data_IF_618898002044
#
_entry.id   IF_618898002044
#
_cell.length_a   1.000
_cell.length_b   1.000
_cell.length_c   1.000
_cell.angle_alpha   90.00
_cell.angle_beta   90.00
_cell.angle_gamma   90.00
#
_symmetry.space_group_name_H-M   'P 1'
#
loop_
_entity.id
_entity.type
_entity.pdbx_description
1 polymer ?
#
# COMPACT_ATOMS: atom_id res chain seq x y z
N UNK A 1 21.65 49.37 -2.86
CA UNK A 1 20.68 50.46 -2.50
C UNK A 1 19.90 50.53 -3.86
N UNK A 2 18.66 50.95 -3.71
CA UNK A 2 17.15 51.13 -4.42
C UNK A 2 16.49 49.68 -4.90
N UNK A 3 15.77 49.38 -4.30
CA UNK A 3 14.65 50.23 -3.22
C UNK A 3 13.38 49.83 -4.73
N UNK A 4 12.05 49.31 -4.27
CA UNK A 4 10.76 49.06 -4.96
C UNK A 4 10.22 50.31 -5.62
N UNK A 5 9.05 50.12 -6.42
CA UNK A 5 7.82 50.54 -5.82
C UNK A 5 6.42 49.16 -5.88
N UNK A 6 5.59 49.19 -5.01
CA UNK A 6 4.31 48.97 -5.10
C UNK A 6 3.86 49.80 -5.72
N UNK A 7 2.60 49.30 -6.56
CA UNK A 7 1.16 50.00 -6.94
C UNK A 7 0.10 48.85 -6.98
N UNK A 8 -0.45 48.74 -6.17
CA UNK A 8 -1.92 49.69 -5.95
C UNK A 8 -3.12 49.19 -6.25
N UNK A 9 -4.01 48.66 -5.52
CA UNK A 9 -5.42 48.15 -6.11
C UNK A 9 -6.42 49.61 -6.33
N UNK A 10 -7.20 48.94 -7.38
CA UNK A 10 -8.56 49.76 -7.50
C UNK A 10 -9.28 49.29 -7.20
N UNK A 11 -10.33 49.31 -7.05
CA UNK A 11 -11.85 48.67 -6.58
C UNK A 11 -13.03 48.92 -7.75
N UNK A 12 -13.85 48.05 -7.97
CA UNK A 12 -15.21 48.33 -8.12
C UNK A 12 -15.55 48.03 -9.72
N UNK A 13 -16.12 47.32 -9.88
CA UNK A 13 -18.11 47.23 -10.59
C UNK A 13 -18.76 45.96 -10.36
N UNK A 14 -19.81 46.32 -9.66
CA UNK A 14 -20.88 45.83 -9.34
C UNK A 14 -21.67 45.26 -10.81
N UNK A 15 -22.24 44.27 -10.79
CA UNK A 15 -23.43 44.35 -11.27
C UNK A 15 -23.88 43.14 -11.22
N UNK A 16 -25.48 43.11 -10.92
CA UNK A 16 -26.78 41.91 -10.47
C UNK A 16 -26.90 41.25 -11.46
N UNK A 17 -27.63 40.33 -11.21
CA UNK A 17 -28.00 38.89 -11.40
C UNK A 17 -28.68 38.26 -12.36
N UNK A 18 -28.47 37.61 -12.99
CA UNK A 18 -29.61 36.86 -14.13
C UNK A 18 -29.95 35.66 -13.41
N UNK A 19 -30.51 35.72 -13.36
CA UNK A 19 -32.04 34.53 -12.77
C UNK A 19 -31.75 32.77 -13.37
N UNK A 20 -31.67 31.89 -12.74
CA UNK A 20 -32.46 30.55 -12.68
C UNK A 20 -31.71 29.54 -13.90
N UNK A 21 -31.23 28.41 -13.03
CA UNK A 21 -31.71 27.38 -13.33
C UNK A 21 -31.22 26.62 -12.30
N UNK A 22 -32.10 25.76 -11.17
CA UNK A 22 -32.16 25.35 -9.69
C UNK A 22 -32.00 23.66 -11.07
N UNK A 23 -30.84 23.25 -11.08
CA UNK A 23 -30.71 21.86 -11.46
C UNK A 23 -30.95 21.28 -9.90
N UNK A 24 -32.16 20.08 -9.83
CA UNK A 24 -32.19 19.34 -8.95
C UNK A 24 -30.85 18.33 -8.24
N UNK A 25 -30.51 18.52 -7.35
CA UNK A 25 -29.96 17.96 -6.79
C UNK A 25 -31.02 16.79 -5.79
N UNK A 26 -31.33 15.58 -6.95
CA UNK A 26 -31.11 14.42 -6.56
C UNK A 26 -30.75 13.30 -7.44
N UNK A 27 -29.46 12.48 -7.21
CA UNK A 27 -29.22 11.41 -7.52
C UNK A 27 -28.00 11.24 -6.02
N UNK A 28 -28.59 10.51 -5.35
CA UNK A 28 -27.56 10.20 -4.35
C UNK A 28 -28.38 8.87 -4.27
N UNK A 29 -27.58 8.33 -5.26
CA UNK A 29 -27.76 6.88 -5.87
C UNK A 29 -27.64 6.00 -4.12
N UNK A 30 -29.49 5.66 -3.69
CA UNK A 30 -29.40 4.94 -3.07
C UNK A 30 -28.47 3.43 -2.25
N UNK A 31 -27.46 4.00 -2.01
CA UNK A 31 -26.55 2.74 -1.42
C UNK A 31 -27.95 1.38 -0.50
N UNK A 32 -27.89 0.91 -1.01
CA UNK A 32 -28.36 -0.70 -0.59
C UNK A 32 -28.53 -0.69 0.76
N UNK A 33 -29.86 -1.30 1.33
CA UNK A 33 -30.36 -1.43 2.28
C UNK A 33 -29.87 -3.30 3.04
N UNK A 34 -28.58 -2.79 2.87
CA UNK A 34 -27.71 -4.03 3.28
C UNK A 34 -27.01 -3.86 5.22
N UNK A 35 -27.33 -4.31 5.47
CA UNK A 35 -26.75 -4.33 7.39
C UNK A 35 -24.99 -3.47 7.30
N UNK A 36 -24.42 -3.49 8.62
CA UNK A 36 -22.79 -3.10 8.00
C UNK A 36 -22.03 -3.82 7.37
N UNK A 37 -21.30 -3.83 6.91
CA UNK A 37 -20.43 -4.62 6.18
C UNK A 37 -19.22 -5.08 7.76
N UNK A 38 -19.12 -6.30 7.31
CA UNK A 38 -18.43 -7.30 8.47
C UNK A 38 -17.41 -8.36 7.71
N UNK A 39 -16.05 -8.04 8.07
CA UNK A 39 -15.28 -8.65 7.75
C UNK A 39 -15.49 -9.93 8.45
N UNK A 40 -14.37 -11.16 7.39
CA UNK A 40 -14.56 -12.30 7.50
C UNK A 40 -13.23 -12.20 9.17
N UNK A 41 -13.24 -12.29 10.38
CA UNK A 41 -12.03 -12.17 11.68
C UNK A 41 -11.46 -13.66 11.34
N UNK A 42 -11.98 -14.92 11.27
CA UNK A 42 -11.50 -16.43 10.78
C UNK A 42 -10.85 -16.09 9.80
N UNK A 43 -10.78 -15.83 8.72
CA UNK A 43 -10.00 -15.24 7.50
C UNK A 43 -8.97 -14.85 7.70
N UNK A 44 -8.70 -13.50 8.53
CA UNK A 44 -7.91 -12.82 9.01
C UNK A 44 -7.12 -13.03 9.58
N UNK A 45 -7.49 -13.97 10.60
CA UNK A 45 -7.20 -14.42 11.67
C UNK A 45 -6.16 -15.85 11.17
N UNK A 46 -6.77 -16.73 10.27
CA UNK A 46 -5.77 -17.68 9.55
C UNK A 46 -4.76 -17.50 8.99
N UNK A 47 -5.27 -16.50 7.98
CA UNK A 47 -4.00 -15.80 7.20
C UNK A 47 -3.09 -14.93 7.91
N UNK A 48 -2.94 -14.41 8.96
CA UNK A 48 -2.26 -13.60 9.96
C UNK A 48 -0.77 -15.38 10.66
N UNK A 49 -2.01 -15.92 10.97
CA UNK A 49 -1.38 -17.32 11.51
C UNK A 49 -0.87 -18.13 10.43
N UNK A 50 -1.12 -17.94 9.04
CA UNK A 50 -0.08 -18.68 8.11
C UNK A 50 1.32 -17.91 7.75
N UNK A 51 0.77 -16.89 7.78
CA UNK A 51 2.18 -16.17 7.39
C UNK A 51 3.13 -15.85 8.89
N UNK A 52 2.30 -15.91 9.98
CA UNK A 52 3.19 -16.38 11.39
C UNK A 52 3.99 -17.69 11.14
N UNK A 53 3.77 -18.59 10.23
CA UNK A 53 4.67 -20.13 10.24
C UNK A 53 6.05 -19.72 9.20
N UNK A 54 6.08 -18.76 8.55
CA UNK A 54 7.14 -18.66 8.07
C UNK A 54 8.21 -17.67 8.58
N UNK A 55 9.01 -18.46 8.63
CA UNK A 55 10.29 -17.95 9.80
C UNK A 55 9.55 -17.86 11.37
N UNK A 56 8.96 -18.95 11.69
CA UNK A 56 8.60 -19.22 13.25
C UNK A 56 9.47 -19.26 13.79
N UNK A 57 9.91 -18.75 15.46
CA UNK A 57 10.87 -19.21 16.19
C UNK A 57 10.31 -19.79 17.48
N UNK A 58 11.07 -20.80 18.20
CA UNK A 58 10.79 -21.24 19.72
C UNK A 58 10.23 -20.55 20.63
N UNK A 59 10.19 -19.12 20.35
CA UNK A 59 9.86 -18.52 21.17
C UNK A 59 8.89 -17.96 21.30
N UNK A 60 7.78 -18.75 19.88
CA UNK A 60 6.74 -17.85 19.58
C UNK A 60 6.56 -16.95 18.34
N UNK A 61 7.70 -16.04 18.30
CA UNK A 61 7.87 -14.97 17.68
C UNK A 61 8.04 -15.30 16.01
N UNK A 62 8.42 -14.33 15.41
CA UNK A 62 9.01 -14.80 13.54
C UNK A 62 10.19 -13.98 13.59
N UNK A 63 10.77 -14.36 12.83
CA UNK A 63 12.70 -14.00 12.58
C UNK A 63 12.19 -14.19 10.69
N UNK A 64 12.14 -13.05 9.96
CA UNK A 64 11.38 -12.96 8.37
C UNK A 64 12.42 -11.37 8.36
N UNK A 65 13.86 -11.63 7.73
CA UNK A 65 14.56 -10.30 7.32
C UNK A 65 13.99 -9.90 6.53
N UNK A 66 14.27 -8.89 5.95
CA UNK A 66 14.15 -8.00 4.80
C UNK A 66 14.98 -8.63 3.63
N UNK A 67 14.14 -9.09 2.48
CA UNK A 67 15.24 -9.71 1.17
C UNK A 67 15.76 -10.81 1.67
N UNK A 68 15.42 -11.21 2.38
CA UNK A 68 15.83 -13.20 2.61
C UNK A 68 14.94 -13.93 1.66
N UNK A 69 14.93 -15.18 1.78
CA UNK A 69 14.59 -16.54 1.20
C UNK A 69 13.16 -16.42 2.04
N UNK A 70 12.81 -16.14 3.21
CA UNK A 70 11.48 -16.34 4.13
C UNK A 70 10.75 -15.24 4.17
N UNK A 71 11.64 -14.12 3.82
CA UNK A 71 10.50 -12.43 3.21
C UNK A 71 10.27 -12.92 1.82
N UNK A 72 10.86 -13.46 0.76
CA UNK A 72 10.45 -13.94 -0.42
C UNK A 72 9.21 -14.83 -0.11
N UNK A 73 9.48 -15.72 0.40
CA UNK A 73 8.00 -16.53 0.96
C UNK A 73 6.74 -15.73 1.35
N UNK A 74 6.93 -15.06 2.58
CA UNK A 74 5.97 -14.18 2.81
C UNK A 74 5.29 -13.09 2.00
N UNK A 75 6.18 -12.52 1.11
CA UNK A 75 5.65 -11.30 -0.09
C UNK A 75 4.88 -12.61 -1.36
N UNK A 76 5.33 -13.75 -1.58
CA UNK A 76 5.06 -15.01 -2.80
C UNK A 76 3.83 -15.22 -1.90
N UNK A 77 3.39 -15.37 -0.76
CA UNK A 77 1.87 -15.89 0.17
C UNK A 77 1.06 -15.04 -0.52
N UNK A 78 1.29 -13.48 0.06
CA UNK A 78 0.60 -12.31 -0.28
C UNK A 78 0.14 -11.79 -1.73
N UNK A 79 1.18 -11.81 -2.30
CA UNK A 79 0.86 -11.85 -3.86
C UNK A 79 -0.25 -12.63 -4.53
N UNK A 80 -0.12 -14.18 -4.20
CA UNK A 80 -1.17 -15.25 -4.34
C UNK A 80 -2.31 -14.77 -4.00
N UNK A 81 -2.28 -14.40 -2.93
CA UNK A 81 -3.79 -14.20 -1.78
C UNK A 81 -4.22 -12.63 -2.53
N UNK A 82 -3.54 -12.25 -2.84
CA UNK A 82 -3.93 -10.45 -3.61
C UNK A 82 -4.46 -10.69 -5.29
N UNK A 83 -3.94 -11.84 -5.63
CA UNK A 83 -3.81 -12.03 -7.15
C UNK A 83 -5.70 -13.03 -6.95
N UNK A 84 -5.89 -13.68 -6.38
CA UNK A 84 -7.00 -14.46 -5.70
C UNK A 84 -7.82 -13.50 -5.34
N UNK A 85 -7.93 -12.55 -5.03
CA UNK A 85 -8.62 -11.13 -4.37
C UNK A 85 -8.91 -10.69 -5.71
N UNK A 86 -8.40 -10.96 -6.84
CA UNK A 86 -8.42 -9.96 -8.17
C UNK A 86 -7.96 -8.81 -8.10
N UNK A 87 -7.05 -8.55 -8.25
CA UNK A 87 -5.97 -7.53 -7.51
C UNK A 87 -4.67 -7.50 -8.80
N UNK A 88 -4.69 -6.41 -9.56
CA UNK A 88 -3.33 -6.36 -10.16
C UNK A 88 -2.15 -5.90 -9.29
N UNK A 89 -1.04 -6.36 -9.56
CA UNK A 89 0.53 -6.58 -8.99
C UNK A 89 1.28 -5.70 -9.48
N UNK A 90 1.86 -4.87 -9.04
CA UNK A 90 2.79 -3.70 -9.34
C UNK A 90 3.92 -4.04 -8.49
N UNK A 91 5.04 -3.78 -9.06
CA UNK A 91 6.24 -4.07 -8.04
C UNK A 91 7.30 -3.00 -8.07
N UNK A 92 7.95 -1.69 -7.23
CA UNK A 92 8.12 -0.89 -8.13
C UNK A 92 10.19 -1.11 -7.97
N UNK A 93 11.31 -0.24 -8.39
CA UNK A 93 12.47 -0.05 -8.19
C UNK A 93 13.21 -0.85 -7.12
N UNK A 94 12.93 -0.43 -5.58
CA UNK A 94 13.01 -1.20 -4.44
C UNK A 94 12.83 -2.44 -3.94
N UNK A 95 11.23 -2.71 -4.87
CA UNK A 95 10.76 -3.68 -4.70
C UNK A 95 9.31 -3.72 -3.43
N UNK A 96 9.22 -2.50 -3.41
CA UNK A 96 7.73 -2.26 -2.76
C UNK A 96 6.34 -3.18 -3.79
N UNK A 97 5.59 -3.65 -3.24
CA UNK A 97 4.23 -4.57 -3.44
C UNK A 97 2.96 -3.56 -3.34
N UNK A 98 2.66 -3.43 -4.76
CA UNK A 98 1.24 -3.08 -4.48
C UNK A 98 0.02 -3.53 -5.38
N UNK A 99 -0.60 -3.89 -4.16
CA UNK A 99 -1.80 -4.79 -4.74
C UNK A 99 -2.91 -4.06 -5.00
N UNK A 100 -3.21 -3.65 -6.22
CA UNK A 100 -3.98 -2.49 -6.76
C UNK A 100 -5.81 -3.94 -7.63
N UNK A 101 -6.48 -2.98 -6.45
CA UNK A 101 -8.08 -3.42 -7.18
C UNK A 101 -8.70 -2.06 -7.75
N UNK A 102 -9.31 -2.37 -8.73
CA UNK A 102 -9.73 -1.69 -9.64
C UNK A 102 -10.98 -0.92 -9.08
N UNK A 103 -11.07 0.46 -9.20
CA UNK A 103 -12.30 1.35 -9.11
C UNK A 103 -13.56 1.61 -10.35
N UNK A 104 -14.24 2.00 -9.77
CA UNK A 104 -14.88 2.39 -11.05
C UNK A 104 -14.51 3.49 -12.41
N UNK A 105 -13.66 4.31 -11.45
CA UNK A 105 -12.73 5.32 -12.32
C UNK A 105 -11.49 5.41 -12.31
N UNK A 106 -11.01 4.84 -13.03
CA UNK A 106 -9.21 4.26 -12.88
C UNK A 106 -8.66 5.41 -13.03
N UNK A 107 -8.78 6.54 -13.37
CA UNK A 107 -8.07 8.28 -12.97
C UNK A 107 -7.84 8.49 -12.10
N UNK A 108 -9.15 7.85 -11.28
CA UNK A 108 -8.85 8.46 -9.58
C UNK A 108 -7.49 7.92 -9.03
N UNK A 109 -6.95 8.86 -8.26
CA UNK A 109 -6.23 8.51 -7.17
C UNK A 109 -6.76 7.46 -5.83
N UNK A 110 -5.72 6.63 -6.33
CA UNK A 110 -6.12 5.18 -5.24
C UNK A 110 -6.11 5.34 -3.59
N UNK A 111 -6.88 4.65 -2.96
CA UNK A 111 -6.98 5.10 -1.34
C UNK A 111 -5.73 3.59 -1.09
N UNK A 112 -5.01 4.41 -0.78
CA UNK A 112 -3.94 3.33 0.24
C UNK A 112 -3.95 3.15 1.41
N UNK A 113 -3.65 1.46 2.01
CA UNK A 113 -3.24 1.26 3.31
C UNK A 113 -2.34 0.04 2.71
N UNK A 114 -1.90 0.09 4.23
CA UNK A 114 -0.34 -1.52 4.56
C UNK A 114 0.34 -1.25 5.45
N UNK A 115 1.54 -1.72 4.96
CA UNK A 115 2.73 -2.10 5.74
C UNK A 115 3.66 -2.61 5.47
N UNK A 116 4.65 -3.55 6.56
CA UNK A 116 5.42 -4.46 5.61
C UNK A 116 5.27 -6.29 6.25
N UNK A 117 5.73 -6.81 6.13
CA UNK A 117 5.78 -8.32 5.98
C UNK A 117 7.10 -8.36 6.15
N UNK A 118 8.33 -7.99 6.47
CA UNK A 118 9.54 -8.46 7.26
C UNK A 118 9.84 -7.96 8.63
N UNK A 119 10.45 -8.31 8.97
CA UNK A 119 10.60 -8.62 10.75
C UNK A 119 11.76 -7.99 11.25
N UNK A 120 11.79 -8.24 12.86
CA UNK A 120 13.15 -7.85 13.60
C UNK A 120 13.44 -9.36 13.64
N UNK A 121 14.77 -9.70 13.83
CA UNK A 121 15.09 -11.09 14.12
C UNK A 121 14.43 -12.01 15.34
N UNK A 122 13.67 -11.09 16.62
CA UNK A 122 12.93 -11.32 17.40
C UNK A 122 11.37 -11.29 17.40
N UNK A 123 10.67 -10.73 15.91
CA UNK A 123 9.47 -10.06 15.38
C UNK A 123 8.23 -10.87 16.13
N UNK A 124 7.53 -9.99 16.42
CA UNK A 124 5.92 -10.55 16.37
C UNK A 124 5.23 -11.22 15.51
N UNK A 125 4.19 -12.19 15.52
CA UNK A 125 3.42 -12.53 14.56
C UNK A 125 3.01 -11.19 13.78
N UNK A 126 2.35 -10.11 14.52
CA UNK A 126 1.26 -8.86 13.90
C UNK A 126 1.98 -7.53 13.28
N UNK A 127 3.09 -7.60 13.83
CA UNK A 127 3.88 -6.71 13.44
C UNK A 127 3.82 -6.35 11.96
N UNK A 128 3.89 -5.20 11.16
CA UNK A 128 3.66 -5.00 9.74
C UNK A 128 2.22 -6.24 9.21
N UNK A 129 2.64 -7.34 9.68
CA UNK A 129 1.76 -8.39 8.52
C UNK A 129 -0.13 -7.68 9.13
N UNK A 130 -0.45 -7.22 10.16
CA UNK A 130 -1.57 -6.83 10.70
C UNK A 130 -2.14 -6.07 9.22
N UNK A 131 -1.55 -4.94 9.37
CA UNK A 131 -1.58 -3.45 8.53
C UNK A 131 -1.80 -4.30 6.90
N UNK A 132 -0.86 -5.42 6.53
CA UNK A 132 -1.26 -5.95 5.09
C UNK A 132 -2.29 -6.41 4.76
N UNK A 133 -2.68 -7.01 5.93
CA UNK A 133 -3.70 -8.70 5.67
C UNK A 133 -4.88 -7.97 6.07
N UNK A 134 -5.22 -6.94 7.23
CA UNK A 134 -6.23 -6.08 7.00
C UNK A 134 -6.64 -5.17 5.69
N UNK A 135 -5.86 -4.51 5.26
CA UNK A 135 -5.50 -4.42 3.75
C UNK A 135 -6.75 -5.10 2.70
N UNK A 136 -5.67 -6.15 2.91
CA UNK A 136 -6.21 -7.74 1.57
C UNK A 136 -7.78 -7.51 2.24
N UNK A 137 -8.03 -8.08 3.71
CA UNK A 137 -9.32 -8.67 3.97
C UNK A 137 -10.41 -7.57 4.29
N UNK A 138 -10.13 -5.96 4.14
CA UNK A 138 -11.11 -5.21 3.35
C UNK A 138 -11.39 -5.66 1.81
N UNK A 139 -10.67 -5.87 0.82
CA UNK A 139 -10.43 -6.11 -0.38
C UNK A 139 -11.72 -7.01 -0.66
N UNK A 140 -11.23 -8.25 0.21
CA UNK A 140 -11.92 -9.14 0.30
C UNK A 140 -13.50 -9.13 0.38
N UNK A 141 -13.76 -8.60 1.37
CA UNK A 141 -14.98 -8.10 1.99
C UNK A 141 -16.08 -7.61 1.25
N UNK A 142 -15.34 -6.77 0.22
CA UNK A 142 -16.49 -5.43 -0.45
C UNK A 142 -16.17 -6.63 -1.68
N UNK A 143 -15.49 -7.04 -2.35
CA UNK A 143 -15.21 -8.19 -3.67
C UNK A 143 -16.90 -9.41 -2.76
N UNK A 144 -16.47 -9.57 -1.92
CA UNK A 144 -18.24 -10.79 -1.51
C UNK A 144 -19.73 -9.77 -1.78
N UNK A 145 -19.41 -8.97 -0.96
CA UNK A 145 -20.49 -7.56 -1.17
C UNK A 145 -21.36 -7.14 -2.71
N UNK A 146 -19.96 -7.46 -3.55
CA UNK A 146 -20.31 -7.15 -4.67
C UNK A 146 -20.39 -5.42 -4.68
N UNK A 147 -19.37 -4.74 -3.80
CA UNK A 147 -19.29 -3.43 -3.66
C UNK A 147 -18.23 -3.23 -4.41
N UNK A 148 -18.31 -1.80 -5.38
CA UNK A 148 -17.36 -1.18 -6.30
C UNK A 148 -17.19 -0.04 -6.09
N UNK A 149 -15.92 0.27 -5.43
CA UNK A 149 -15.26 1.31 -5.01
C UNK A 149 -15.39 2.55 -6.20
N UNK A 150 -15.67 3.93 -5.94
CA UNK A 150 -15.51 4.50 -7.13
C UNK A 150 -13.71 4.98 -7.30
N UNK A 151 -12.53 5.20 -6.11
CA UNK A 151 -11.62 5.32 -6.55
C UNK A 151 -11.28 3.55 -6.77
N UNK A 152 -9.88 3.55 -7.17
CA UNK A 152 -8.98 1.84 -6.92
C UNK A 152 -8.82 2.12 -5.06
N UNK A 153 -8.47 0.93 -4.91
CA UNK A 153 -7.95 0.45 -3.27
C UNK A 153 -6.65 -0.10 -3.51
N UNK A 154 -5.37 0.42 -3.09
CA UNK A 154 -4.21 -0.31 -3.21
C UNK A 154 -3.63 -0.83 -1.49
N UNK A 155 -3.58 -2.09 -1.38
CA UNK A 155 -2.80 -2.45 -0.04
C UNK A 155 -0.99 -2.81 -0.45
N UNK A 156 -0.49 -1.33 -0.12
CA UNK A 156 0.78 -1.67 -0.08
C UNK A 156 2.16 -2.54 0.87
N UNK A 157 3.43 -3.17 0.39
CA UNK A 157 3.96 -3.84 1.63
C UNK A 157 5.04 -3.29 1.55
N UNK A 158 5.50 -2.42 1.78
CA UNK A 158 7.38 -1.83 2.22
C UNK A 158 8.10 -2.63 2.07
N UNK A 159 9.47 -2.32 1.94
CA UNK A 159 10.51 -3.27 1.33
C UNK A 159 11.33 -2.61 2.89
N UNK A 160 12.51 -3.26 3.50
CA UNK A 160 12.97 -3.10 4.54
C UNK A 160 12.56 -2.07 5.63
N UNK A 161 11.26 -1.91 6.14
CA UNK A 161 10.99 -1.01 7.01
C UNK A 161 11.36 -1.23 8.22
N UNK A 162 11.56 -2.09 8.96
CA UNK A 162 12.24 -2.66 10.20
C UNK A 162 13.74 -1.97 10.64
N UNK A 163 14.54 -1.75 9.27
CA UNK A 163 15.77 -1.62 8.85
C UNK A 163 16.60 -2.44 9.85
N UNK A 164 16.27 -3.67 10.01
CA UNK A 164 17.11 -4.83 10.91
C UNK A 164 18.15 -5.28 9.93
N UNK A 165 18.35 -5.46 8.61
CA UNK A 165 19.22 -6.00 8.37
C UNK A 165 19.83 -4.40 7.19
N UNK A 166 19.47 -4.01 6.98
CA UNK A 166 19.76 -2.99 6.11
C UNK A 166 19.43 -1.45 6.89
N UNK A 167 19.76 -0.31 6.92
CA UNK A 167 19.59 0.67 6.96
C UNK A 167 19.80 1.38 5.92
N UNK A 168 18.66 2.78 5.86
CA UNK A 168 17.65 3.22 7.33
C UNK A 168 16.42 2.21 7.38
N UNK A 169 15.84 2.23 8.43
CA UNK A 169 14.92 1.64 8.50
C UNK A 169 13.51 2.64 7.83
N UNK A 170 12.35 2.11 7.60
CA UNK A 170 11.37 2.74 6.54
C UNK A 170 12.09 2.31 5.20
N UNK A 171 12.58 2.48 4.58
CA UNK A 171 13.55 2.34 3.70
C UNK A 171 12.41 2.21 1.75
N UNK A 172 11.86 1.43 2.23
CA UNK A 172 10.63 1.02 1.34
C UNK A 172 9.72 2.56 1.00
N UNK A 173 9.10 2.70 1.96
CA UNK A 173 7.87 3.85 2.07
C UNK A 173 9.09 5.45 1.68
N UNK A 174 10.47 5.25 2.52
CA UNK A 174 11.17 6.35 2.58
C UNK A 174 11.54 6.83 1.46
N UNK A 175 11.80 6.01 0.08
CA UNK A 175 12.14 5.82 -1.19
C UNK A 175 10.60 6.13 -2.00
N UNK A 176 9.76 5.65 -2.42
CA UNK A 176 8.12 6.32 -2.70
C UNK A 176 7.64 7.91 -2.13
N UNK A 177 8.04 7.83 -0.99
CA UNK A 177 7.81 8.87 -0.55
C UNK A 177 8.61 10.24 -0.72
N UNK A 178 10.24 10.00 -1.30
CA UNK A 178 10.98 11.12 -1.63
C UNK A 178 12.04 11.54 -1.09
N UNK A 179 12.22 10.63 0.61
CA UNK A 179 12.97 11.39 1.60
C UNK A 179 14.52 10.62 1.08
N UNK A 180 14.22 9.13 0.47
CA UNK A 180 15.40 8.84 0.29
C UNK A 180 15.26 8.41 -1.08
N UNK A 181 16.91 8.83 -2.04
CA UNK A 181 16.92 7.88 -3.74
C UNK A 181 17.03 6.50 -4.19
N UNK A 182 16.40 6.24 -4.94
CA UNK A 182 16.53 4.47 -4.99
C UNK A 182 18.25 4.51 -5.36
N UNK A 183 18.97 4.77 -5.58
CA UNK A 183 20.39 4.96 -6.01
C UNK A 183 20.94 4.55 -4.60
N UNK A 184 20.30 5.51 -3.49
CA UNK A 184 21.38 5.68 -2.12
C UNK A 184 20.96 4.16 -1.19
N UNK A 185 19.50 3.74 -1.47
CA UNK A 185 19.04 3.31 -0.51
C UNK A 185 19.53 1.52 -1.45
N UNK A 186 19.51 1.21 -2.60
CA UNK A 186 20.36 0.15 -3.58
C UNK A 186 21.32 0.15 -2.86
N UNK A 187 22.63 1.22 -2.84
CA UNK A 187 23.81 1.16 -2.34
C UNK A 187 23.96 0.37 -1.34
N UNK A 188 23.47 0.79 0.10
CA UNK A 188 22.96 0.21 1.05
C UNK A 188 22.96 -1.45 1.48
N UNK A 189 21.63 -1.68 0.24
CA UNK A 189 21.67 -2.85 0.90
C UNK A 189 22.69 -3.58 -0.72
N UNK A 190 23.51 -3.36 -1.53
CA UNK A 190 24.50 -3.64 -1.92
C UNK A 190 25.94 -4.13 -0.83
N UNK A 191 26.09 -3.92 0.21
CA UNK A 191 27.28 -3.56 0.83
C UNK A 191 27.21 -5.35 1.73
N UNK A 192 25.94 -5.56 1.27
CA UNK A 192 25.63 -7.01 2.00
C UNK A 192 25.07 -8.19 0.65
N UNK A 193 25.79 -8.11 -0.40
CA UNK A 193 25.77 -9.22 -1.19
C UNK A 193 23.91 -9.13 -1.53
N UNK A 194 23.03 -8.16 -1.90
CA UNK A 194 21.89 -8.47 -1.89
C UNK A 194 21.00 -7.55 -3.05
N UNK A 195 21.91 -6.80 -4.01
CA UNK A 195 21.44 -6.16 -4.83
C UNK A 195 21.13 -7.36 -6.60
N UNK A 196 21.57 -8.53 -6.14
CA UNK A 196 20.69 -9.48 -6.70
C UNK A 196 19.24 -10.36 -6.09
N UNK A 197 18.47 -9.85 -5.22
CA UNK A 197 17.93 -11.01 -4.60
C UNK A 197 16.72 -8.92 -4.59
N UNK A 198 17.56 -7.91 -4.36
CA UNK A 198 16.35 -6.82 -5.45
C UNK A 198 16.21 -6.76 -6.80
N UNK A 199 17.35 -7.14 -7.74
CA UNK A 199 17.10 -7.17 -9.21
C UNK A 199 16.32 -8.05 -9.62
N UNK A 200 16.83 -9.90 -8.87
CA UNK A 200 15.74 -10.79 -9.26
C UNK A 200 13.69 -10.65 -8.70
N UNK A 201 13.93 -9.97 -7.82
CA UNK A 201 12.36 -9.24 -7.60
C UNK A 201 12.08 -8.37 -8.17
N UNK A 202 12.73 -7.28 -8.95
CA UNK A 202 12.26 -6.43 -9.97
C UNK A 202 11.83 -7.34 -11.34
N UNK A 203 12.39 -8.05 -11.53
CA UNK A 203 12.48 -9.57 -12.88
C UNK A 203 11.89 -10.21 -13.19
N UNK A 204 11.42 -11.00 -11.73
CA UNK A 204 10.17 -11.45 -11.67
C UNK A 204 8.86 -11.33 -12.54
N UNK A 205 8.46 -10.05 -12.81
CA UNK A 205 7.67 -9.33 -13.30
C UNK A 205 6.97 -10.42 -14.70
N UNK A 206 7.51 -11.32 -15.20
CA UNK A 206 6.72 -12.19 -16.07
C UNK A 206 6.85 -13.84 -15.85
N UNK A 207 5.82 -14.06 -15.06
CA UNK A 207 5.92 -15.36 -15.00
C UNK A 207 4.53 -15.65 -15.83
N UNK A 208 3.52 -16.34 -16.08
CA UNK A 208 2.38 -16.20 -16.89
C UNK A 208 1.91 -17.33 -15.77
#
# INVERSE_FOLDING_TARGET
MRASPLASLDANARSTPSSAATKSATDHDTLTTGGPLTINDDRLWQSLMTLARIGATDKGGVCRLALTDLDRQGREVFIRWAREAGCEIRVDGIGNIFARRAGQDAERAAVATGSHLDTQPTGGKFDGNYGVLSGLEVIRTLNEAGIRTQAPLEVCVWTNEEGSRFVPVMMGSGVYAGAFSLEHALAASLQLDCASAARHWATTRHAP
#
